data_IF_715523149121
#
_entry.id   IF_715523149121
#
_cell.length_a   1.000
_cell.length_b   1.000
_cell.length_c   1.000
_cell.angle_alpha   90.00
_cell.angle_beta   90.00
_cell.angle_gamma   90.00
#
_symmetry.space_group_name_H-M   'P 1'
#
loop_
_entity.id
_entity.type
_entity.pdbx_description
1 polymer ?
#
# COMPACT_ATOMS: atom_id res chain seq x y z
N UNK A 1 0.07 15.07 -13.00
CA UNK A 1 0.07 14.41 -11.61
C UNK A 1 -0.29 15.74 -10.41
N UNK A 2 -0.61 15.51 -9.07
CA UNK A 2 -1.25 16.62 -8.38
C UNK A 2 -1.07 15.91 -7.04
N UNK A 3 -0.32 16.42 -6.24
CA UNK A 3 0.40 16.46 -4.86
C UNK A 3 0.20 17.74 -3.98
N UNK A 4 0.55 17.22 -2.29
CA UNK A 4 0.53 18.25 -1.82
C UNK A 4 1.70 18.35 -0.76
N UNK A 5 2.65 17.41 -0.88
CA UNK A 5 3.61 16.64 -0.70
C UNK A 5 3.86 15.91 0.69
N UNK A 6 2.60 15.92 1.33
CA UNK A 6 2.59 15.19 2.71
C UNK A 6 2.84 13.93 3.28
N UNK A 7 3.02 13.49 2.20
CA UNK A 7 3.68 11.75 2.41
C UNK A 7 4.79 11.35 1.21
N UNK A 8 6.10 12.33 1.32
CA UNK A 8 6.45 12.00 0.11
C UNK A 8 7.80 10.67 -0.08
N UNK A 9 7.38 9.56 -0.64
CA UNK A 9 8.23 8.44 -0.62
C UNK A 9 8.28 7.93 1.13
N UNK A 10 9.50 7.82 2.32
CA UNK A 10 9.44 7.53 2.84
C UNK A 10 9.84 8.72 3.98
N UNK A 11 9.75 9.97 3.58
CA UNK A 11 9.67 11.30 3.96
C UNK A 11 9.45 12.00 5.14
N UNK A 12 7.99 11.35 3.96
CA UNK A 12 6.47 12.58 5.20
C UNK A 12 6.07 13.23 4.64
N UNK A 13 6.12 14.29 5.58
CA UNK A 13 5.37 15.52 5.04
C UNK A 13 6.22 16.97 5.38
N UNK A 14 7.04 17.15 3.98
CA UNK A 14 8.09 18.44 3.78
C UNK A 14 7.22 19.63 2.80
N UNK A 15 6.03 18.88 2.83
CA UNK A 15 5.24 20.26 1.51
C UNK A 15 5.43 19.90 0.38
N UNK A 16 4.80 20.95 -0.48
CA UNK A 16 4.67 21.08 -2.15
C UNK A 16 6.12 21.01 -2.49
N UNK A 17 6.89 21.96 -2.28
CA UNK A 17 8.50 22.53 -2.79
C UNK A 17 9.23 21.40 -2.65
N UNK A 18 9.47 21.00 -1.80
CA UNK A 18 10.31 19.48 -1.96
C UNK A 18 9.55 17.91 -2.89
N UNK A 19 8.63 18.19 -2.72
CA UNK A 19 7.90 16.73 -3.48
C UNK A 19 8.69 17.05 -5.05
N UNK A 20 8.48 18.20 -5.54
CA UNK A 20 8.31 18.27 -7.07
C UNK A 20 9.43 17.36 -7.51
N UNK A 21 10.59 17.32 -7.21
CA UNK A 21 11.25 16.39 -8.44
C UNK A 21 10.84 14.87 -8.90
N UNK A 22 10.20 14.31 -7.28
CA UNK A 22 9.62 13.32 -7.53
C UNK A 22 8.19 13.31 -8.32
N UNK A 23 7.44 14.08 -8.79
CA UNK A 23 6.23 14.64 -9.44
C UNK A 23 7.06 14.37 -10.66
N UNK A 24 7.73 15.24 -11.12
CA UNK A 24 8.74 15.38 -11.95
C UNK A 24 8.94 13.98 -13.30
N UNK A 25 9.46 13.58 -11.90
CA UNK A 25 9.87 12.09 -12.61
C UNK A 25 8.74 11.13 -12.96
N UNK A 26 8.29 11.18 -11.94
CA UNK A 26 6.49 10.24 -11.87
C UNK A 26 5.90 10.89 -13.71
N UNK A 27 5.67 11.96 -13.89
CA UNK A 27 5.46 12.60 -14.89
C UNK A 27 6.35 12.39 -16.46
N UNK A 28 7.62 12.05 -16.02
CA UNK A 28 8.15 11.41 -16.87
C UNK A 28 8.08 10.04 -17.79
N UNK A 29 7.77 9.66 -16.61
CA UNK A 29 7.07 8.14 -16.82
C UNK A 29 5.90 7.95 -17.54
N UNK A 30 4.73 8.78 -17.25
CA UNK A 30 3.82 8.83 -18.11
C UNK A 30 3.90 9.57 -19.44
N UNK A 31 4.94 10.08 -19.63
CA UNK A 31 5.21 9.76 -21.42
C UNK A 31 5.91 8.59 -21.50
N UNK A 32 6.79 8.19 -20.92
CA UNK A 32 7.59 7.59 -21.70
C UNK A 32 7.40 6.26 -21.86
N UNK A 33 6.46 5.63 -21.10
CA UNK A 33 5.43 4.27 -21.17
C UNK A 33 4.36 4.05 -21.54
N UNK A 34 4.06 5.29 -21.38
CA UNK A 34 2.23 5.25 -21.84
C UNK A 34 1.98 6.68 -22.98
N UNK A 35 2.67 7.03 -23.25
CA UNK A 35 2.45 8.69 -24.22
C UNK A 35 2.03 9.32 -23.82
N UNK A 36 1.48 9.57 -22.57
CA UNK A 36 0.50 10.38 -22.20
C UNK A 36 1.61 11.44 -21.84
N UNK A 37 0.85 12.88 -21.98
CA UNK A 37 1.43 14.23 -21.55
C UNK A 37 1.19 14.16 -20.13
N UNK A 38 1.94 14.42 -19.28
CA UNK A 38 1.37 14.82 -17.92
C UNK A 38 2.32 16.27 -17.43
N UNK A 39 1.60 17.18 -16.49
CA UNK A 39 2.20 17.81 -15.89
C UNK A 39 2.42 17.69 -14.66
N UNK A 40 3.67 18.23 -13.64
CA UNK A 40 3.13 18.34 -12.65
C UNK A 40 2.57 19.46 -11.93
N UNK A 41 1.81 19.10 -10.50
CA UNK A 41 1.25 20.07 -9.61
C UNK A 41 1.23 20.14 -8.38
N UNK A 42 2.37 20.59 -7.75
CA UNK A 42 2.20 21.15 -6.12
C UNK A 42 0.92 21.96 -5.45
N UNK A 43 0.22 21.65 -4.90
CA UNK A 43 -0.36 22.08 -4.76
C UNK A 43 -0.20 22.79 -3.13
N UNK A 44 0.44 24.27 -2.82
CA UNK A 44 0.36 24.05 -1.24
C UNK A 44 -0.73 24.59 -0.50
N UNK A 45 -2.15 23.64 -0.22
CA UNK A 45 -3.12 23.65 0.82
C UNK A 45 -3.49 23.79 2.29
N UNK A 46 -3.72 24.49 2.47
CA UNK A 46 -3.76 24.47 4.20
C UNK A 46 -4.73 23.76 4.96
N UNK A 47 -5.68 23.10 4.52
CA UNK A 47 -6.62 21.96 4.20
C UNK A 47 -6.92 21.06 3.34
N UNK A 48 -7.33 19.63 3.74
CA UNK A 48 -7.60 18.77 2.73
C UNK A 48 -9.15 19.43 1.33
N UNK A 49 -9.96 20.41 2.16
CA UNK A 49 -10.86 20.85 1.81
C UNK A 49 -10.40 21.91 0.62
N UNK A 50 -9.28 22.71 1.12
CA UNK A 50 -8.96 23.40 -0.01
C UNK A 50 -8.45 23.10 -0.56
N UNK A 51 -7.29 21.63 -0.98
CA UNK A 51 -6.35 20.79 -1.54
C UNK A 51 -7.48 20.50 -2.85
N UNK A 52 -9.38 19.49 -2.07
CA UNK A 52 -9.73 19.60 -3.66
C UNK A 52 -10.54 20.54 -4.30
N UNK A 53 -11.12 22.16 -3.40
CA UNK A 53 -11.40 22.88 -3.88
C UNK A 53 -10.24 23.49 -5.72
N UNK A 54 -9.41 23.49 -5.20
CA UNK A 54 -8.06 23.71 -6.54
C UNK A 54 -8.25 22.61 -7.60
N UNK A 55 -8.18 21.67 -6.67
CA UNK A 55 -7.91 20.25 -8.02
C UNK A 55 -9.33 20.45 -8.85
N UNK A 56 -10.63 20.30 -7.90
CA UNK A 56 -11.52 20.61 -8.54
C UNK A 56 -12.17 21.73 -9.68
N UNK A 57 -11.67 23.03 -8.91
CA UNK A 57 -11.44 24.08 -10.13
C UNK A 57 -10.50 23.65 -11.22
N UNK A 58 -9.69 23.08 -11.11
CA UNK A 58 -8.81 23.33 -12.28
C UNK A 58 -8.68 21.68 -12.81
N UNK A 59 -9.75 20.37 -12.73
CA UNK A 59 -10.07 19.69 -13.49
C UNK A 59 -10.68 19.69 -15.13
N UNK A 60 -11.42 20.55 -15.35
CA UNK A 60 -11.46 20.70 -16.47
C UNK A 60 -10.32 20.94 -17.77
N UNK A 61 -9.15 21.53 -16.77
CA UNK A 61 -8.09 21.34 -18.06
C UNK A 61 -7.50 19.96 -18.63
N UNK A 62 -7.50 19.39 -17.71
CA UNK A 62 -7.04 17.72 -18.11
C UNK A 62 -8.05 16.60 -18.46
N UNK A 63 -7.51 15.24 -18.88
CA UNK A 63 -8.33 14.45 -19.14
C UNK A 63 -8.25 13.23 -18.09
N UNK A 64 -7.52 13.64 -16.76
CA UNK A 64 -7.64 12.44 -15.89
C UNK A 64 -6.14 13.36 -14.99
N UNK A 65 -6.67 12.53 -13.63
CA UNK A 65 -6.11 13.52 -12.50
C UNK A 65 -5.37 11.79 -11.68
N UNK A 66 -4.49 12.25 -11.50
CA UNK A 66 -3.53 11.31 -10.40
C UNK A 66 -3.15 12.05 -9.60
N UNK A 67 -3.62 11.78 -8.55
CA UNK A 67 -3.07 12.03 -6.86
C UNK A 67 -2.10 11.05 -6.73
N UNK A 68 -1.15 12.21 -5.95
CA UNK A 68 0.24 11.89 -5.44
C UNK A 68 0.81 12.09 -4.25
N UNK A 69 1.09 11.23 -3.19
CA UNK A 69 2.09 11.62 -2.27
C UNK A 69 1.29 12.65 -1.37
N UNK A 70 0.41 11.70 -0.52
CA UNK A 70 -1.09 12.55 -0.04
C UNK A 70 -1.20 11.98 1.07
N UNK A 71 -1.16 12.22 2.35
CA UNK A 71 -0.99 11.49 3.40
C UNK A 71 -2.62 10.83 4.21
N UNK A 72 -2.17 10.15 4.21
CA UNK A 72 -3.33 8.99 5.06
C UNK A 72 -3.65 10.21 6.37
N UNK A 73 -5.19 9.94 7.10
CA UNK A 73 -6.39 9.44 6.20
C UNK A 73 -7.02 10.01 4.73
N UNK A 74 -6.86 11.90 5.33
CA UNK A 74 -6.98 12.44 4.19
C UNK A 74 -7.01 12.30 2.88
N UNK A 75 -5.69 11.48 2.50
CA UNK A 75 -6.35 11.38 1.26
C UNK A 75 -7.15 10.36 0.39
N UNK A 76 -7.86 9.57 1.38
CA UNK A 76 -9.47 8.99 0.97
C UNK A 76 -10.25 9.68 0.68
N UNK A 77 -10.17 10.52 1.67
CA UNK A 77 -11.76 11.63 1.60
C UNK A 77 -11.54 12.41 0.39
N UNK A 78 -10.53 12.92 -0.16
CA UNK A 78 -9.73 13.78 -0.56
C UNK A 78 -10.12 13.07 -2.41
N UNK A 79 -9.53 11.93 -2.26
CA UNK A 79 -9.78 10.94 -3.40
C UNK A 79 -11.79 10.92 -4.03
N UNK A 80 -12.45 10.56 -2.98
CA UNK A 80 -13.54 10.24 -3.07
C UNK A 80 -14.48 11.37 -3.41
N UNK A 81 -13.99 12.72 -2.37
CA UNK A 81 -14.54 13.84 -2.95
C UNK A 81 -14.35 14.10 -4.51
N UNK A 82 -13.30 14.05 -4.67
CA UNK A 82 -12.88 14.55 -6.12
C UNK A 82 -13.36 13.93 -7.19
N UNK A 83 -13.35 12.46 -6.80
CA UNK A 83 -14.28 11.32 -7.75
C UNK A 83 -15.30 12.00 -7.99
N UNK A 84 -16.26 12.31 -6.73
CA UNK A 84 -17.55 12.58 -6.84
C UNK A 84 -18.09 14.15 -7.33
N UNK A 85 -17.14 14.97 -7.76
CA UNK A 85 -17.57 16.56 -8.23
C UNK A 85 -16.98 16.18 -9.64
N UNK A 86 -15.97 15.85 -10.05
CA UNK A 86 -15.06 15.52 -11.37
C UNK A 86 -15.72 15.16 -12.24
N UNK A 87 -15.85 15.38 -14.06
CA UNK A 87 -15.95 14.87 -14.28
C UNK A 87 -15.35 13.63 -14.93
N UNK A 88 -14.37 13.95 -14.64
CA UNK A 88 -12.77 13.51 -15.34
C UNK A 88 -12.38 12.10 -14.27
N UNK A 89 -11.82 11.25 -14.98
CA UNK A 89 -11.27 10.37 -14.00
C UNK A 89 -10.28 10.88 -12.85
N UNK A 90 -10.70 10.54 -11.80
CA UNK A 90 -9.53 10.78 -10.67
C UNK A 90 -8.68 9.27 -9.96
N UNK A 91 -7.15 9.20 -9.63
CA UNK A 91 -7.06 8.09 -9.19
C UNK A 91 -5.56 8.06 -8.61
N UNK A 92 -5.49 7.97 -7.78
CA UNK A 92 -4.34 8.05 -6.17
C UNK A 92 -3.69 6.78 -6.80
N UNK A 93 -2.27 6.95 -6.94
CA UNK A 93 -1.18 5.77 -7.47
C UNK A 93 -0.53 5.08 -6.16
N UNK A 94 -0.54 5.78 -4.77
CA UNK A 94 0.11 4.96 -3.74
C UNK A 94 -0.99 3.98 -3.28
N UNK A 95 -2.18 4.65 -3.33
CA UNK A 95 -3.63 3.20 -3.00
C UNK A 95 -3.48 2.38 -4.09
N UNK A 96 -4.27 2.96 -5.40
CA UNK A 96 -4.88 1.96 -6.33
C UNK A 96 -3.55 1.37 -7.43
N UNK A 97 -2.76 2.03 -7.71
CA UNK A 97 -1.35 1.52 -8.59
C UNK A 97 -0.75 0.55 -7.65
N UNK A 98 -0.03 0.83 -5.83
CA UNK A 98 0.11 0.01 -4.98
C UNK A 98 -0.56 -1.44 -5.06
N UNK A 99 -2.15 -1.70 -4.73
CA UNK A 99 -2.91 -2.53 -4.88
C UNK A 99 -2.77 -3.47 -6.33
N UNK A 100 -3.05 -2.79 -7.75
CA UNK A 100 -2.65 -3.80 -8.98
C UNK A 100 -1.50 -4.15 -9.22
N UNK A 101 -0.28 -3.46 -8.48
CA UNK A 101 0.98 -4.56 -8.85
C UNK A 101 1.07 -5.34 -7.56
N UNK A 102 0.59 -5.14 -6.47
CA UNK A 102 0.57 -6.34 -5.48
C UNK A 102 -0.02 -7.59 -5.67
N UNK A 103 -1.35 -6.98 -6.38
CA UNK A 103 -2.12 -7.93 -6.45
C UNK A 103 -1.92 -9.32 -8.03
N UNK A 104 -1.38 -8.61 -8.38
CA UNK A 104 -0.42 -9.33 -9.95
C UNK A 104 0.65 -10.16 -9.35
N UNK A 105 1.48 -9.61 -8.35
CA UNK A 105 2.71 -10.14 -8.30
C UNK A 105 2.05 -10.77 -7.54
N UNK A 106 1.25 -11.39 -6.34
CA UNK A 106 1.10 -11.81 -5.60
C UNK A 106 0.34 -13.34 -5.77
N UNK A 107 -0.63 -13.04 -6.84
CA UNK A 107 -1.54 -14.25 -7.78
C UNK A 107 -0.50 -14.77 -8.76
N UNK A 108 0.60 -14.57 -9.39
CA UNK A 108 1.70 -15.39 -9.71
C UNK A 108 2.70 -15.64 -8.41
N UNK A 109 3.14 -14.97 -7.39
CA UNK A 109 3.58 -16.01 -6.36
C UNK A 109 2.87 -17.25 -5.69
N UNK A 110 1.62 -17.07 -6.04
CA UNK A 110 0.86 -17.96 -5.61
C UNK A 110 0.88 -19.26 -5.97
N UNK A 111 0.42 -18.83 -7.39
CA UNK A 111 0.36 -20.11 -8.43
C UNK A 111 1.95 -20.45 -8.46
N UNK A 112 3.23 -19.96 -8.36
CA UNK A 112 4.48 -20.80 -8.44
C UNK A 112 4.34 -21.63 -7.16
N UNK A 113 3.91 -21.11 -6.07
CA UNK A 113 4.04 -22.14 -4.69
C UNK A 113 2.69 -23.22 -4.79
N UNK A 114 2.44 -22.92 -5.43
CA UNK A 114 1.21 -23.93 -5.49
C UNK A 114 -0.13 -23.47 -4.52
N UNK A 115 -0.31 -22.84 -4.36
CA UNK A 115 -1.10 -22.16 -3.23
C UNK A 115 -2.47 -21.45 -3.90
N UNK A 116 -3.53 -21.16 -3.61
CA UNK A 116 -4.68 -20.06 -3.98
C UNK A 116 -4.90 -18.66 -3.00
N UNK A 117 -5.89 -18.29 -3.71
CA UNK A 117 -5.55 -16.86 -2.72
C UNK A 117 -7.12 -17.07 -2.15
N UNK A 118 -7.77 -17.89 -2.93
CA UNK A 118 -9.16 -18.62 -1.73
C UNK A 118 -8.90 -19.06 -0.20
N UNK A 119 -7.59 -19.69 -0.07
CA UNK A 119 -7.68 -20.40 1.20
C UNK A 119 -6.20 -20.14 1.64
N UNK A 120 -5.57 -18.95 0.89
CA UNK A 120 -4.59 -18.15 1.80
C UNK A 120 -4.97 -17.83 2.86
N UNK A 121 -4.14 -17.75 4.01
CA UNK A 121 -3.69 -16.74 5.41
C UNK A 121 -3.10 -15.69 4.91
N UNK A 122 -3.47 -14.20 5.03
CA UNK A 122 -2.59 -13.20 4.47
C UNK A 122 -2.41 -12.22 6.04
N UNK A 123 -0.96 -11.62 5.94
CA UNK A 123 -1.15 -10.89 7.24
C UNK A 123 -0.57 -9.65 6.32
N UNK A 124 -0.92 -8.66 6.45
CA UNK A 124 -0.45 -6.98 5.94
C UNK A 124 -0.11 -6.35 7.37
N UNK A 125 1.19 -6.49 7.33
CA UNK A 125 2.13 -5.65 8.14
C UNK A 125 1.80 -3.96 7.83
N UNK A 126 1.14 -3.03 8.13
CA UNK A 126 0.48 -1.71 7.77
C UNK A 126 -0.95 -2.11 7.70
N UNK A 127 -1.61 -0.48 7.59
CA UNK A 127 -3.01 -0.27 7.99
C UNK A 127 -2.93 1.04 7.27
N UNK A 128 -1.94 1.83 6.31
CA UNK A 128 -2.17 2.71 5.63
C UNK A 128 -3.08 2.73 4.56
N UNK A 129 -3.12 3.86 3.56
CA UNK A 129 -4.01 3.85 2.76
C UNK A 129 -3.54 2.92 1.54
N UNK A 130 -2.32 2.73 1.26
CA UNK A 130 -2.00 1.64 0.41
C UNK A 130 -2.21 -0.03 0.89
N UNK A 131 -2.18 0.02 1.77
CA UNK A 131 -2.70 -1.52 2.61
C UNK A 131 -3.60 -1.65 2.31
N UNK A 132 -4.35 -0.61 2.90
CA UNK A 132 -6.39 -0.89 3.16
C UNK A 132 -6.01 -1.24 1.32
N UNK A 133 -5.99 -0.36 0.50
CA UNK A 133 -6.63 -0.66 -1.08
C UNK A 133 -6.03 -1.92 -1.40
N UNK A 134 -4.85 -2.27 -1.32
CA UNK A 134 -4.40 -3.62 -1.64
C UNK A 134 -4.90 -4.52 -0.87
N UNK A 135 -5.38 -4.64 0.11
CA UNK A 135 -6.31 -5.74 1.05
C UNK A 135 -7.59 -5.64 0.52
N UNK A 136 -7.88 -4.66 0.36
CA UNK A 136 -10.09 -4.55 -0.60
C UNK A 136 -9.98 -5.37 -1.76
N UNK A 137 -8.97 -4.79 -2.84
CA UNK A 137 -8.58 -5.21 -4.00
C UNK A 137 -8.22 -7.10 -4.19
N UNK A 138 -7.73 -7.20 -3.02
CA UNK A 138 -7.19 -9.33 -3.09
C UNK A 138 -8.78 -9.24 -2.43
N UNK A 139 -9.22 -8.84 -1.51
CA UNK A 139 -10.83 -9.42 -1.35
C UNK A 139 -11.75 -9.41 -2.94
N UNK A 140 -11.56 -8.64 -3.66
CA UNK A 140 -12.66 -8.31 -4.46
C UNK A 140 -12.17 -9.51 -5.64
N UNK A 141 -10.78 -9.90 -5.36
CA UNK A 141 -10.10 -11.15 -6.46
C UNK A 141 -10.83 -12.41 -5.72
N UNK A 142 -11.09 -12.36 -4.55
CA UNK A 142 -11.45 -13.97 -4.09
C UNK A 142 -10.88 -14.15 -2.73
N UNK A 143 -9.92 -13.32 -2.04
CA UNK A 143 -9.07 -13.69 -0.93
C UNK A 143 -10.76 -13.96 0.63
N UNK A 144 -10.29 -14.17 1.40
CA UNK A 144 -11.80 -14.50 2.51
C UNK A 144 -11.30 -13.25 3.55
N UNK A 145 -11.58 -12.47 3.79
CA UNK A 145 -11.73 -11.80 4.80
C UNK A 145 -11.19 -12.22 5.71
N UNK A 146 -11.84 -13.07 6.33
CA UNK A 146 -11.91 -14.02 7.72
C UNK A 146 -10.15 -14.86 8.16
N UNK A 147 -9.53 -14.67 6.75
CA UNK A 147 -7.90 -14.85 6.50
C UNK A 147 -6.91 -14.06 6.35
N UNK A 148 -7.85 -12.67 6.43
CA UNK A 148 -7.04 -11.66 6.37
C UNK A 148 -6.58 -10.74 7.41
N UNK A 149 -5.17 -10.49 8.45
CA UNK A 149 -4.83 -10.17 8.99
C UNK A 149 -4.26 -8.83 8.99
N UNK A 150 -4.84 -7.37 9.19
CA UNK A 150 -3.94 -6.18 9.18
C UNK A 150 -3.53 -5.98 10.39
N UNK A 151 -1.88 -5.45 10.45
CA UNK A 151 -1.33 -5.42 11.63
C UNK A 151 -0.69 -3.85 11.72
N UNK A 152 -1.28 -2.67 12.60
CA UNK A 152 -0.28 -1.51 12.69
C UNK A 152 0.41 -1.42 13.96
N UNK A 153 0.94 -0.55 14.61
CA UNK A 153 1.62 0.41 15.36
C UNK A 153 1.08 -0.90 16.94
N UNK A 154 -0.39 -0.71 17.17
CA UNK A 154 -1.07 -1.68 18.25
C UNK A 154 -0.96 -2.94 17.58
N UNK A 155 -0.58 -3.57 16.78
CA UNK A 155 -1.08 -4.81 16.79
C UNK A 155 -2.38 -5.11 16.10
N UNK A 156 -2.40 -6.24 15.78
CA UNK A 156 -3.80 -7.06 15.28
C UNK A 156 -4.70 -5.87 15.38
N UNK A 157 -5.48 -5.43 14.10
CA UNK A 157 -6.55 -4.98 14.06
C UNK A 157 -8.05 -5.23 13.86
N UNK A 158 -8.94 -5.99 15.14
CA UNK A 158 -9.80 -6.56 16.07
C UNK A 158 -11.33 -5.60 16.11
N UNK A 159 -12.56 -6.36 16.38
CA UNK A 159 -13.64 -5.17 16.74
C UNK A 159 -13.03 -4.67 18.17
N UNK A 160 -12.84 -5.42 19.39
CA UNK A 160 -12.57 -5.07 20.79
C UNK A 160 -11.86 -4.02 20.80
N UNK A 161 -11.23 -3.27 19.81
CA UNK A 161 -10.10 -2.19 19.83
C UNK A 161 -10.42 -0.87 19.68
N UNK A 162 -10.22 -0.37 20.79
CA UNK A 162 -10.75 1.46 20.97
C UNK A 162 -9.97 2.18 19.99
N UNK A 163 -10.60 3.26 18.93
CA UNK A 163 -10.14 4.15 18.58
C UNK A 163 -9.66 3.80 16.90
N UNK A 164 -10.05 2.33 16.51
CA UNK A 164 -9.76 2.47 15.05
C UNK A 164 -10.36 2.99 14.01
N UNK A 165 -9.58 3.81 12.99
CA UNK A 165 -10.64 4.61 12.28
C UNK A 165 -11.47 3.30 11.16
N UNK A 166 -12.40 4.18 10.58
CA UNK A 166 -13.62 3.37 9.89
C UNK A 166 -12.38 2.71 8.89
N UNK A 167 -11.71 3.34 8.11
CA UNK A 167 -10.81 2.66 7.13
C UNK A 167 -10.39 1.06 7.27
N UNK A 168 -9.57 1.16 8.55
CA UNK A 168 -9.14 -0.03 9.33
C UNK A 168 -9.88 -0.77 9.84
N UNK A 169 -11.61 -0.64 10.26
CA UNK A 169 -12.66 -1.21 11.14
C UNK A 169 -12.83 -1.79 10.07
N UNK A 170 -12.98 -1.77 8.86
CA UNK A 170 -13.10 -2.65 7.23
C UNK A 170 -12.84 -4.01 7.55
N UNK A 171 -11.39 -3.96 8.34
CA UNK A 171 -10.55 -5.10 8.16
C UNK A 171 -10.32 -5.53 9.65
N UNK A 172 -11.51 -5.38 10.57
CA UNK A 172 -11.09 -5.70 11.94
C UNK A 172 -11.65 -7.29 11.77
N UNK A 173 -10.54 -8.21 12.45
CA UNK A 173 -10.56 -9.73 12.50
C UNK A 173 -10.17 -10.28 13.54
N UNK A 174 -11.33 -11.14 14.30
CA UNK A 174 -11.69 -11.34 15.61
C UNK A 174 -10.98 -13.03 15.51
N UNK A 175 -9.96 -13.54 15.09
CA UNK A 175 -9.61 -14.78 14.80
C UNK A 175 -8.51 -15.02 16.10
N UNK A 176 -8.78 -14.52 16.84
CA UNK A 176 -7.75 -14.44 18.26
C UNK A 176 -6.65 -13.70 18.78
N UNK A 177 -6.31 -13.87 17.54
CA UNK A 177 -4.22 -13.27 17.33
C UNK A 177 -4.60 -11.80 17.69
N UNK A 178 -3.82 -11.44 18.03
CA UNK A 178 -3.31 -9.93 18.61
C UNK A 178 -1.86 -8.94 18.39
N UNK A 179 -1.05 -9.81 18.01
CA UNK A 179 0.44 -9.66 17.51
C UNK A 179 0.67 -10.01 16.90
N UNK A 180 1.88 -9.41 15.68
CA UNK A 180 2.05 -9.81 14.52
C UNK A 180 2.72 -11.12 14.41
N UNK A 181 3.28 -11.79 15.64
CA UNK A 181 3.97 -13.19 15.67
C UNK A 181 2.77 -14.05 16.02
N UNK A 182 1.87 -13.82 16.60
CA UNK A 182 0.70 -14.76 16.29
C UNK A 182 -0.15 -14.54 15.04
N UNK A 183 -0.53 -13.49 14.37
CA UNK A 183 -0.95 -13.53 13.29
C UNK A 183 -0.03 -14.23 12.34
N UNK A 184 1.15 -14.77 12.35
CA UNK A 184 2.13 -14.91 11.38
C UNK A 184 2.11 -16.33 11.46
N UNK A 185 2.07 -17.40 12.48
CA UNK A 185 1.72 -18.45 13.19
C UNK A 185 0.75 -19.21 11.78
N UNK A 186 1.58 -20.09 10.79
CA UNK A 186 0.59 -20.93 9.80
C UNK A 186 -0.09 -20.34 8.84
N UNK A 187 0.92 -18.27 8.46
CA UNK A 187 0.30 -18.02 7.44
C UNK A 187 0.93 -18.48 6.23
N UNK A 188 0.51 -18.19 5.55
CA UNK A 188 0.84 -18.07 3.52
C UNK A 188 1.50 -16.64 3.43
N UNK A 189 1.11 -16.19 3.32
CA UNK A 189 1.41 -14.49 2.61
C UNK A 189 1.99 -13.39 4.33
N UNK A 190 2.75 -13.18 3.90
CA UNK A 190 3.35 -11.49 4.23
C UNK A 190 3.31 -10.32 3.60
N UNK A 191 2.59 -9.31 3.63
CA UNK A 191 2.55 -8.01 2.75
C UNK A 191 3.00 -7.04 3.76
N UNK A 192 4.55 -6.57 3.38
CA UNK A 192 4.51 -5.20 4.06
C UNK A 192 4.42 -4.25 3.41
N UNK A 193 4.02 -3.07 4.24
CA UNK A 193 3.65 -1.56 3.61
C UNK A 193 3.41 -0.54 4.62
N UNK A 194 4.70 -0.59 5.95
CA UNK A 194 4.63 -0.25 6.25
C UNK A 194 6.17 0.39 7.03
N UNK A 195 7.30 -0.26 7.90
CA UNK A 195 8.11 0.60 8.14
C UNK A 195 9.14 -0.73 8.19
N UNK A 196 10.58 -0.12 7.83
CA UNK A 196 11.91 -0.73 7.73
C UNK A 196 11.71 -1.89 9.22
N UNK A 197 12.79 -2.81 8.80
CA UNK A 197 13.16 -3.88 9.88
C UNK A 197 12.13 -4.26 10.61
N UNK A 198 10.54 -4.49 10.25
CA UNK A 198 9.87 -4.55 11.76
C UNK A 198 9.46 -6.65 11.74
N UNK A 199 9.55 -7.13 10.35
CA UNK A 199 9.46 -8.13 9.92
C UNK A 199 10.95 -9.15 10.37
N UNK A 200 10.83 -10.10 11.31
CA UNK A 200 11.96 -10.54 12.12
C UNK A 200 11.93 -12.23 11.68
N UNK A 201 13.54 -12.74 11.35
CA UNK A 201 13.36 -13.73 11.50
C UNK A 201 12.51 -15.10 12.13
N UNK A 202 12.03 -15.17 13.40
CA UNK A 202 11.26 -15.44 14.15
C UNK A 202 9.70 -15.70 13.64
N UNK A 203 9.86 -14.30 13.67
CA UNK A 203 8.17 -14.25 13.04
C UNK A 203 7.77 -15.05 11.66
N UNK A 204 9.52 -14.76 10.47
CA UNK A 204 9.57 -15.24 9.15
C UNK A 204 9.43 -17.25 9.38
N UNK A 205 9.79 -17.31 10.81
CA UNK A 205 9.89 -18.91 10.71
C UNK A 205 8.50 -19.41 11.16
N UNK A 206 7.44 -18.75 11.71
CA UNK A 206 6.47 -19.10 12.31
C UNK A 206 5.57 -19.39 10.94
N UNK A 207 5.89 -18.96 9.60
CA UNK A 207 4.73 -18.70 8.46
C UNK A 207 5.15 -20.49 8.24
N UNK A 208 3.51 -21.07 7.64
CA UNK A 208 4.01 -22.49 6.90
C UNK A 208 5.06 -22.13 5.73
N UNK A 209 5.64 -23.52 5.39
CA UNK A 209 5.98 -23.82 4.16
C UNK A 209 5.81 -23.19 3.10
N UNK A 210 7.28 -22.51 1.71
CA UNK A 210 7.13 -21.86 0.67
C UNK A 210 6.16 -20.41 1.03
N UNK A 211 6.49 -19.87 1.43
CA UNK A 211 5.56 -18.62 2.17
C UNK A 211 5.96 -17.86 1.35
N UNK A 212 5.14 -16.70 1.36
CA UNK A 212 5.28 -15.64 -0.09
C UNK A 212 5.50 -14.24 0.91
N UNK A 213 6.47 -13.58 1.26
CA UNK A 213 6.84 -12.51 1.20
C UNK A 213 7.07 -11.12 0.71
N UNK A 214 6.22 -10.28 0.56
CA UNK A 214 6.21 -8.89 0.24
C UNK A 214 6.66 -7.77 0.96
N UNK A 215 7.81 -7.48 0.52
CA UNK A 215 8.76 -6.52 1.95
C UNK A 215 9.19 -5.03 0.98
N UNK A 216 7.85 -4.17 0.91
CA UNK A 216 7.58 -3.21 -0.35
C UNK A 216 8.14 -1.53 0.53
N UNK A 217 8.38 -1.81 1.76
CA UNK A 217 8.90 -0.09 2.58
C UNK A 217 10.06 0.57 2.13
N UNK A 218 9.75 1.56 1.52
CA UNK A 218 10.51 2.49 0.68
C UNK A 218 11.64 3.53 2.03
N UNK A 219 12.83 3.47 2.01
CA UNK A 219 13.91 2.75 1.05
C UNK A 219 14.03 1.63 1.51
N UNK A 220 14.32 1.68 2.57
CA UNK A 220 14.74 0.26 3.53
C UNK A 220 13.16 -1.13 3.76
N UNK A 221 13.21 -2.12 3.49
CA UNK A 221 12.08 -3.07 3.73
C UNK A 221 11.50 -3.67 4.97
N UNK A 222 10.78 -4.20 5.36
CA UNK A 222 9.94 -4.32 6.32
C UNK A 222 11.32 -5.66 6.90
N UNK A 223 11.94 -6.42 6.11
CA UNK A 223 13.43 -7.55 6.09
C UNK A 223 14.55 -7.01 5.06
N UNK A 224 15.67 -6.70 5.46
CA UNK A 224 16.57 -7.41 4.16
C UNK A 224 16.55 -8.61 3.53
N UNK A 225 16.77 -8.28 2.25
CA UNK A 225 16.83 -9.66 1.71
C UNK A 225 17.73 -11.02 1.84
N UNK A 226 19.03 -10.59 2.40
CA UNK A 226 19.77 -11.23 2.60
C UNK A 226 19.65 -11.78 3.90
N UNK A 227 19.10 -10.67 4.84
CA UNK A 227 18.07 -11.75 5.88
C UNK A 227 17.46 -12.86 5.87
N UNK A 228 16.49 -12.36 4.49
CA UNK A 228 15.21 -13.05 4.47
C UNK A 228 15.49 -14.58 3.99
N UNK A 229 16.23 -14.34 3.37
CA UNK A 229 17.25 -15.71 2.69
C UNK A 229 18.63 -16.56 3.12
N UNK A 230 18.87 -15.65 4.60
CA UNK A 230 19.72 -16.51 5.22
C UNK A 230 18.96 -17.43 6.50
N UNK A 231 17.44 -16.46 6.73
CA UNK A 231 16.43 -17.58 7.68
C UNK A 231 16.13 -18.49 7.08
N UNK A 232 15.81 -18.36 6.05
CA UNK A 232 14.71 -19.50 4.95
C UNK A 232 15.12 -19.93 3.82
N UNK A 233 15.40 -20.77 3.10
CA UNK A 233 15.71 -20.91 1.74
C UNK A 233 13.97 -21.32 0.71
N UNK A 234 12.97 -21.81 1.26
CA UNK A 234 12.06 -21.97 0.22
C UNK A 234 10.95 -20.66 0.21
N UNK A 235 11.10 -19.35 0.78
CA UNK A 235 10.22 -18.15 0.52
C UNK A 235 10.32 -18.25 -1.16
N UNK A 236 9.40 -17.29 -1.27
CA UNK A 236 9.14 -16.64 -2.45
C UNK A 236 9.36 -14.74 -1.86
N UNK A 237 10.32 -13.67 -2.40
CA UNK A 237 10.33 -12.68 -1.64
C UNK A 237 10.50 -11.63 -2.62
N UNK A 238 9.05 -10.86 -2.70
CA UNK A 238 9.44 -9.23 -3.03
C UNK A 238 9.60 -8.25 -2.72
N UNK A 239 10.24 -7.01 -3.20
CA UNK A 239 10.42 -5.83 -2.52
C UNK A 239 10.23 -4.82 -3.66
N UNK A 240 10.22 -3.55 -2.98
CA UNK A 240 9.85 -2.37 -3.55
C UNK A 240 11.02 -1.71 -4.37
N UNK A 241 11.92 -2.82 -4.45
CA UNK A 241 13.58 -1.96 -4.93
C UNK A 241 13.79 -2.77 -6.17
N UNK A 242 14.75 -1.95 -6.67
CA UNK A 242 15.31 -2.06 -8.53
C UNK A 242 16.52 -3.12 -7.99
N UNK A 243 17.40 -3.09 -6.92
CA UNK A 243 18.73 -3.52 -6.63
C UNK A 243 18.31 -5.01 -6.24
N UNK A 244 17.05 -5.28 -6.07
CA UNK A 244 16.79 -6.79 -5.40
C UNK A 244 15.67 -7.50 -6.74
N UNK A 245 16.13 -8.65 -7.09
CA UNK A 245 15.20 -9.57 -7.82
C UNK A 245 13.83 -10.22 -7.03
N UNK A 246 12.61 -10.35 -7.81
CA UNK A 246 11.87 -11.00 -6.56
C UNK A 246 11.26 -12.51 -7.03
#
# INVERSE_FOLDING_TARGET
MISNGTAILGLGDLGPLPGKPVMVDKALLFKRFAGVNSIDIEVKAESPQAFIDTVARTADTFGGINLEDIKAPECSEIEQVLIEQCDIPVFHDDQHGTAIVTAAGLLNALEIQGKTLEHAKIVCLGAGAAATSCMRLLVSLGAQKRNLYMVDRMGVIHSGRDRVNPYKAEFANDGGARTLLEAMQGDDVCVGLSGANLLTPEALLAMVPNPIVFACSNPDPEIKPELAKATRDDLALATGRSDYPN
#
